data_IF_686394257050
#
_entry.id   IF_686394257050
#
_cell.length_a   1.000
_cell.length_b   1.000
_cell.length_c   1.000
_cell.angle_alpha   90.00
_cell.angle_beta   90.00
_cell.angle_gamma   90.00
#
_symmetry.space_group_name_H-M   'P 1'
#
loop_
_entity.id
_entity.type
_entity.pdbx_description
1 polymer ?
#
# COMPACT_ATOMS: atom_id res chain seq x y z
N UNK A 1 -13.91 -6.65 7.16
CA UNK A 1 -13.05 -7.01 6.78
C UNK A 1 -13.21 -8.73 6.60
N UNK A 2 -13.02 -8.73 4.94
CA UNK A 2 -12.71 -9.72 4.40
C UNK A 2 -11.58 -10.60 4.94
N UNK A 3 -11.29 -12.16 5.65
CA UNK A 3 -9.83 -12.47 6.27
C UNK A 3 -9.64 -13.75 4.99
N UNK A 4 -8.79 -14.51 4.74
CA UNK A 4 -7.71 -15.06 3.56
C UNK A 4 -7.32 -15.63 4.00
N UNK A 5 -6.86 -16.83 4.19
CA UNK A 5 -5.61 -17.92 4.54
C UNK A 5 -5.43 -18.11 3.36
N UNK A 6 -3.64 -17.94 2.96
CA UNK A 6 -2.75 -18.19 1.52
C UNK A 6 -1.68 -18.72 1.99
N UNK A 7 -1.49 -19.79 1.06
CA UNK A 7 -0.20 -20.44 1.03
C UNK A 7 0.77 -19.17 0.27
N UNK A 8 1.99 -19.70 0.26
CA UNK A 8 3.02 -18.46 -0.63
C UNK A 8 3.02 -19.31 -2.30
N UNK A 9 3.23 -18.11 -2.94
CA UNK A 9 2.64 -18.55 -4.88
C UNK A 9 1.24 -18.23 -4.94
N UNK A 10 0.13 -18.40 -3.87
CA UNK A 10 -1.03 -18.03 -4.63
C UNK A 10 -0.96 -17.10 -4.53
N UNK A 11 -1.97 -16.25 -5.84
CA UNK A 11 -2.78 -15.09 -6.54
C UNK A 11 -4.25 -14.80 -5.85
N UNK A 12 -4.07 -13.09 -5.49
CA UNK A 12 -5.99 -12.83 -5.39
C UNK A 12 -5.86 -11.85 -6.67
N UNK A 13 -7.33 -12.19 -6.98
CA UNK A 13 -7.49 -11.10 -8.12
C UNK A 13 -8.59 -9.83 -7.35
N UNK A 14 -8.16 -9.17 -7.45
CA UNK A 14 -9.36 -7.81 -7.17
C UNK A 14 -10.11 -7.53 -8.35
N UNK A 15 -10.89 -7.90 -8.70
CA UNK A 15 -12.19 -7.18 -9.69
C UNK A 15 -13.26 -6.30 -8.74
N UNK A 16 -13.28 -5.27 -10.09
CA UNK A 16 -14.54 -4.38 -9.70
C UNK A 16 -15.85 -5.10 -9.62
N UNK A 17 -17.10 -4.28 -9.48
CA UNK A 17 -18.25 -5.15 -9.33
C UNK A 17 -18.78 -5.66 -11.18
N UNK A 18 -17.98 -4.80 -11.59
CA UNK A 18 -18.82 -5.13 -13.23
C UNK A 18 -17.92 -5.84 -14.16
N UNK A 19 -16.95 -6.41 -13.02
CA UNK A 19 -15.70 -8.17 -13.35
C UNK A 19 -14.76 -7.65 -13.84
N UNK A 20 -14.35 -6.17 -14.02
CA UNK A 20 -13.24 -6.08 -14.91
C UNK A 20 -11.97 -6.07 -14.14
N UNK A 21 -10.44 -6.27 -14.34
CA UNK A 21 -9.70 -6.75 -13.88
C UNK A 21 -8.65 -5.30 -12.68
N UNK A 22 -9.14 -4.96 -11.67
CA UNK A 22 -8.39 -3.80 -11.05
C UNK A 22 -6.63 -4.52 -11.17
N UNK A 23 -6.49 -5.80 -10.49
CA UNK A 23 -4.99 -5.49 -10.29
C UNK A 23 -4.89 -7.30 -9.92
N UNK A 24 -3.91 -7.65 -9.68
CA UNK A 24 -3.23 -9.35 -9.14
C UNK A 24 -2.37 -8.89 -7.65
N UNK A 25 -2.61 -9.41 -6.66
CA UNK A 25 -1.66 -9.34 -5.61
C UNK A 25 -1.55 -10.93 -5.58
N UNK A 26 0.17 -11.10 -5.21
CA UNK A 26 0.95 -12.05 -5.43
C UNK A 26 1.20 -12.40 -3.76
N UNK A 27 0.83 -13.27 -3.26
CA UNK A 27 1.17 -13.61 -1.60
C UNK A 27 2.24 -14.67 -1.99
N UNK A 28 3.85 -13.77 -1.36
CA UNK A 28 5.32 -14.43 -1.66
C UNK A 28 5.41 -15.07 -0.25
N UNK A 29 6.96 -15.59 -0.44
CA UNK A 29 7.35 -16.15 1.00
C UNK A 29 7.68 -14.96 2.20
N UNK A 30 6.86 -15.80 3.15
CA UNK A 30 7.59 -15.07 4.32
C UNK A 30 9.04 -14.91 4.10
N UNK A 31 9.93 -13.63 4.74
CA UNK A 31 11.01 -13.47 4.35
C UNK A 31 11.34 -13.53 5.88
N UNK A 32 11.03 -13.47 6.92
CA UNK A 32 10.97 -13.48 8.39
C UNK A 32 9.49 -13.88 9.15
N UNK A 33 10.24 -14.09 10.54
CA UNK A 33 8.46 -14.05 11.30
C UNK A 33 7.81 -12.90 11.78
N UNK A 34 6.25 -13.17 10.89
CA UNK A 34 5.80 -11.55 11.04
C UNK A 34 5.77 -10.52 9.53
N UNK A 35 6.76 -10.86 9.14
CA UNK A 35 6.93 -9.93 7.69
C UNK A 35 6.67 -10.98 6.37
N UNK A 36 5.78 -10.83 5.68
CA UNK A 36 5.28 -11.37 4.54
C UNK A 36 6.25 -10.81 3.10
N UNK A 37 6.05 -11.44 2.41
CA UNK A 37 6.58 -10.63 0.61
C UNK A 37 5.63 -10.15 -0.33
N UNK A 38 4.89 -9.10 -0.65
CA UNK A 38 3.56 -9.43 -1.53
C UNK A 38 3.97 -8.73 -2.94
N UNK A 39 3.65 -9.22 -3.72
CA UNK A 39 3.93 -8.77 -5.11
C UNK A 39 2.88 -8.02 -6.05
N UNK A 40 2.31 -7.20 -6.40
CA UNK A 40 1.51 -6.15 -7.19
C UNK A 40 1.51 -6.00 -8.24
N UNK A 41 0.62 -6.74 -9.44
CA UNK A 41 0.73 -6.67 -10.78
C UNK A 41 -0.60 -6.15 -11.34
N UNK A 42 -0.53 -5.26 -12.23
CA UNK A 42 -1.27 -4.56 -12.92
C UNK A 42 -2.30 -3.52 -12.53
N UNK A 43 -1.60 -2.77 -11.41
CA UNK A 43 -2.00 -1.59 -10.64
C UNK A 43 -1.78 -0.56 -11.31
N UNK A 44 -1.32 -0.46 -12.84
CA UNK A 44 -1.14 1.32 -13.23
C UNK A 44 -1.25 1.94 -12.86
N UNK A 45 -2.56 2.20 -12.75
CA UNK A 45 -4.11 3.04 -12.91
C UNK A 45 -4.38 3.83 -11.30
N UNK A 46 -3.28 3.07 -10.70
CA UNK A 46 -3.70 3.00 -9.09
C UNK A 46 -2.68 3.34 -8.04
N UNK A 47 -2.99 4.33 -7.19
CA UNK A 47 -2.01 4.26 -6.11
C UNK A 47 -2.04 3.38 -4.82
N UNK A 48 -0.68 2.23 -4.62
CA UNK A 48 -0.66 1.75 -3.52
C UNK A 48 0.12 2.50 -2.31
N UNK A 49 -0.36 2.39 -1.69
CA UNK A 49 -0.14 3.29 -0.74
C UNK A 49 0.02 2.36 0.99
N UNK A 50 1.45 2.37 1.57
CA UNK A 50 1.69 1.55 2.65
C UNK A 50 0.53 2.61 3.88
N UNK A 51 -0.68 1.54 5.01
CA UNK A 51 -1.12 2.57 6.05
C UNK A 51 -0.28 3.29 6.56
N UNK A 52 0.72 3.01 7.14
CA UNK A 52 2.07 3.47 7.68
C UNK A 52 1.89 4.73 6.99
N UNK A 53 2.31 5.17 5.74
CA UNK A 53 2.69 6.27 4.90
C UNK A 53 1.70 6.88 5.17
N UNK A 54 0.28 6.68 4.69
CA UNK A 54 -0.95 7.12 4.19
C UNK A 54 -0.72 8.38 5.42
N UNK A 55 -0.93 7.71 6.83
CA UNK A 55 -0.93 8.29 7.65
C UNK A 55 -0.30 9.58 8.21
N UNK A 56 1.58 9.67 7.57
CA UNK A 56 2.45 10.77 7.71
C UNK A 56 1.54 11.89 6.56
N UNK A 57 1.02 11.72 5.06
CA UNK A 57 0.71 12.72 4.06
C UNK A 57 -0.35 13.38 4.82
N UNK A 58 -0.95 13.31 5.92
CA UNK A 58 -2.38 13.92 6.36
C UNK A 58 -1.78 14.69 7.65
N UNK A 59 -0.14 14.94 7.86
CA UNK A 59 0.13 15.48 8.75
C UNK A 59 0.81 17.38 8.18
N UNK A 60 -0.59 18.04 8.71
CA UNK A 60 -0.09 19.76 8.43
C UNK A 60 0.87 19.62 8.61
N UNK A 61 1.73 20.31 6.85
CA UNK A 61 2.84 20.93 7.55
C UNK A 61 2.91 21.86 8.44
N UNK A 62 3.86 21.81 9.56
CA UNK A 62 4.29 22.30 10.19
C UNK A 62 4.89 23.28 9.84
N UNK A 63 4.18 24.78 9.91
CA UNK A 63 4.27 25.69 9.96
C UNK A 63 5.63 26.56 10.14
N UNK A 64 6.64 26.12 9.25
CA UNK A 64 8.01 26.32 9.65
C UNK A 64 8.25 27.80 9.11
N UNK A 65 7.37 28.43 10.02
CA UNK A 65 7.66 30.12 9.99
C UNK A 65 8.64 30.20 10.91
N UNK A 66 10.50 30.06 10.36
CA UNK A 66 11.19 31.06 10.77
C UNK A 66 11.20 31.87 10.28
N UNK A 67 10.89 33.05 11.11
CA UNK A 67 11.23 34.43 10.68
C UNK A 67 12.87 34.63 10.76
N UNK A 68 13.58 34.64 9.16
CA UNK A 68 14.59 35.08 9.28
C UNK A 68 14.96 36.36 10.09
N UNK A 69 15.84 36.41 10.79
CA UNK A 69 16.47 37.93 11.25
C UNK A 69 16.79 38.67 10.18
N UNK A 70 16.32 39.93 10.26
CA UNK A 70 17.09 40.92 8.73
C UNK A 70 18.38 41.62 9.74
N UNK A 71 19.13 41.80 8.85
CA UNK A 71 20.26 41.86 8.90
C UNK A 71 20.82 43.56 9.76
#
# INVERSE_FOLDING_TARGET
>A
MLILGRLPGQRIHLRSADGTLLGTILIQRAIATGKVKIGLEGFDRMQIIRAEIDALGDAPAADGGASSPAA
#
